data_IF_995146759355
#
_entry.id   IF_995146759355
#
_cell.length_a   1.000
_cell.length_b   1.000
_cell.length_c   1.000
_cell.angle_alpha   90.00
_cell.angle_beta   90.00
_cell.angle_gamma   90.00
#
_symmetry.space_group_name_H-M   'P 1'
#
loop_
_entity.id
_entity.type
_entity.pdbx_description
1 polymer ?
#
# COMPACT_ATOMS: atom_id res chain seq x y z
N UNK A 1 -15.47 -28.28 8.41
CA UNK A 1 -15.36 -26.98 8.85
C UNK A 1 -15.87 -26.45 7.17
N UNK A 2 -16.75 -25.36 7.07
CA UNK A 2 -16.95 -24.75 5.99
C UNK A 2 -15.91 -23.77 5.97
N UNK A 3 -15.28 -23.89 4.70
CA UNK A 3 -14.30 -22.83 4.05
C UNK A 3 -14.74 -21.43 3.88
N UNK A 4 -13.91 -20.72 4.38
CA UNK A 4 -13.78 -18.98 4.29
C UNK A 4 -14.18 -18.55 2.92
N UNK A 5 -15.09 -17.34 2.65
CA UNK A 5 -15.60 -16.93 1.57
C UNK A 5 -14.72 -15.61 1.91
N UNK A 6 -13.47 -15.33 1.45
CA UNK A 6 -12.82 -14.18 1.23
C UNK A 6 -12.84 -13.26 -0.27
N UNK A 7 -13.15 -12.43 -0.22
CA UNK A 7 -13.50 -11.72 -1.53
C UNK A 7 -11.93 -10.56 -1.56
N UNK A 8 -11.73 -10.41 -2.61
CA UNK A 8 -10.73 -8.77 -2.53
C UNK A 8 -11.42 -8.09 -3.62
N UNK A 9 -11.54 -6.68 -3.22
CA UNK A 9 -12.26 -5.85 -4.16
C UNK A 9 -11.02 -5.03 -4.66
N UNK A 10 -10.80 -4.89 -5.77
CA UNK A 10 -9.46 -3.83 -6.44
C UNK A 10 -9.99 -2.96 -7.33
N UNK A 11 -9.88 -1.29 -7.32
CA UNK A 11 -10.46 -0.42 -8.22
C UNK A 11 -9.58 -0.62 -9.22
N UNK A 12 -10.32 -0.76 -10.72
CA UNK A 12 -9.50 -0.85 -11.95
C UNK A 12 -8.71 0.67 -12.44
N UNK A 13 -7.30 0.79 -12.24
CA UNK A 13 -6.64 2.10 -12.00
C UNK A 13 -7.40 3.68 -11.59
N UNK A 14 -7.16 3.24 -10.43
CA UNK A 14 -8.42 3.91 -9.32
C UNK A 14 -8.38 5.31 -9.68
N UNK A 15 -7.23 6.00 -9.53
CA UNK A 15 -7.14 7.69 -9.69
C UNK A 15 -6.98 8.17 -11.02
N UNK A 16 -7.01 7.14 -11.76
CA UNK A 16 -6.48 7.33 -13.46
C UNK A 16 -7.70 7.91 -13.59
N UNK A 17 -8.82 6.68 -13.04
CA UNK A 17 -10.42 6.33 -13.57
C UNK A 17 -10.92 7.37 -13.22
N UNK A 18 -10.66 7.91 -11.57
CA UNK A 18 -11.61 9.21 -11.63
C UNK A 18 -11.65 10.23 -12.19
N UNK A 19 -9.99 10.64 -12.41
CA UNK A 19 -9.82 11.62 -13.36
C UNK A 19 -10.71 11.39 -14.58
N UNK A 20 -10.64 10.65 -15.63
CA UNK A 20 -10.85 10.00 -16.61
C UNK A 20 -12.54 10.28 -16.41
N UNK A 21 -13.39 10.22 -14.98
CA UNK A 21 -14.82 10.67 -14.85
C UNK A 21 -15.21 12.08 -14.84
N UNK A 22 -14.01 12.45 -14.37
CA UNK A 22 -14.01 14.34 -14.00
C UNK A 22 -13.62 14.97 -15.16
N UNK A 23 -13.01 14.31 -16.19
CA UNK A 23 -12.65 14.82 -17.10
C UNK A 23 -12.85 14.31 -18.43
N UNK A 24 -13.92 14.53 -18.54
CA UNK A 24 -14.89 12.79 -20.29
C UNK A 24 -13.93 13.11 -21.43
N UNK A 25 -13.50 14.62 -21.61
CA UNK A 25 -12.41 14.52 -22.95
C UNK A 25 -11.47 13.63 -22.93
N UNK A 26 -10.61 13.20 -21.81
CA UNK A 26 -9.47 12.61 -21.58
C UNK A 26 -9.79 11.39 -21.65
N UNK A 27 -10.82 10.71 -21.75
CA UNK A 27 -11.64 9.74 -22.55
C UNK A 27 -10.35 8.73 -23.83
N UNK A 28 -10.02 7.25 -23.88
CA UNK A 28 -9.01 7.01 -24.55
C UNK A 28 -7.53 7.69 -25.05
N UNK A 29 -7.50 8.62 -24.30
CA UNK A 29 -5.58 8.89 -24.17
C UNK A 29 -5.06 8.44 -23.43
N UNK A 30 -4.03 7.81 -23.44
CA UNK A 30 -3.28 7.39 -22.23
C UNK A 30 -3.02 8.80 -21.21
N UNK A 31 -3.46 8.43 -19.97
CA UNK A 31 -3.38 9.50 -19.12
C UNK A 31 -2.38 8.99 -17.46
N UNK A 32 -1.73 10.12 -17.26
CA UNK A 32 -1.28 9.82 -16.01
C UNK A 32 -1.44 10.44 -15.16
N UNK A 33 -1.12 9.89 -13.67
CA UNK A 33 -1.34 10.47 -12.92
C UNK A 33 -0.38 10.66 -11.93
N UNK A 34 0.17 12.49 -11.77
CA UNK A 34 1.26 12.55 -11.05
C UNK A 34 1.44 13.91 -10.81
N UNK A 35 2.23 14.41 -9.81
CA UNK A 35 2.33 15.47 -9.31
C UNK A 35 3.60 15.98 -10.77
N UNK A 36 4.41 17.42 -10.88
CA UNK A 36 5.22 18.22 -11.54
C UNK A 36 6.23 18.22 -10.82
N UNK A 37 7.44 17.47 -11.53
CA UNK A 37 8.70 17.72 -10.96
C UNK A 37 9.66 16.78 -11.34
N UNK A 38 10.95 16.75 -11.42
CA UNK A 38 11.97 16.25 -12.23
C UNK A 38 12.15 14.47 -11.54
N UNK A 39 11.81 14.38 -10.15
CA UNK A 39 11.55 13.32 -9.19
C UNK A 39 10.50 12.52 -9.64
N UNK A 40 9.46 13.08 -9.65
CA UNK A 40 8.23 12.79 -9.61
C UNK A 40 8.00 11.20 -10.15
N UNK A 41 6.87 10.56 -9.30
CA UNK A 41 6.62 9.16 -9.56
C UNK A 41 5.59 9.00 -10.28
N UNK A 42 4.91 8.08 -11.22
CA UNK A 42 3.40 8.00 -11.21
C UNK A 42 2.53 6.91 -10.27
N UNK A 43 1.74 8.10 -9.89
CA UNK A 43 1.13 7.70 -8.72
C UNK A 43 -0.35 6.64 -9.46
N UNK A 44 -1.01 6.68 -10.35
CA UNK A 44 -1.87 5.98 -11.56
C UNK A 44 -1.62 6.20 -13.10
N UNK A 45 -1.67 5.36 -13.34
CA UNK A 45 -1.72 4.89 -14.94
C UNK A 45 -3.25 4.85 -15.59
N UNK A 46 -3.61 5.10 -16.86
CA UNK A 46 -5.24 4.51 -17.31
C UNK A 46 -4.63 3.42 -18.16
N UNK A 47 -5.54 2.62 -18.15
CA UNK A 47 -5.30 1.55 -19.31
C UNK A 47 -4.30 1.40 -20.56
N UNK A 48 -5.45 2.66 -21.17
CA UNK A 48 -4.22 3.39 -22.56
C UNK A 48 -2.91 3.65 -22.47
N UNK A 49 -2.56 4.13 -21.06
CA UNK A 49 -0.96 4.57 -20.35
C UNK A 49 -0.05 3.11 -20.81
N UNK A 50 -1.04 2.11 -19.49
CA UNK A 50 -0.32 0.83 -19.46
C UNK A 50 0.32 0.35 -21.12
N UNK A 51 -0.54 0.47 -21.85
CA UNK A 51 0.14 -0.21 -23.33
C UNK A 51 0.95 0.11 -23.86
N UNK A 52 1.89 1.49 -23.30
CA UNK A 52 3.09 2.31 -23.32
C UNK A 52 3.64 1.25 -22.34
N UNK A 53 3.81 0.82 -21.69
CA UNK A 53 4.26 0.63 -20.45
C UNK A 53 4.48 0.90 -19.46
N UNK A 54 3.79 2.12 -19.17
CA UNK A 54 3.36 3.25 -17.97
C UNK A 54 2.90 2.70 -17.05
N UNK A 55 3.16 2.54 -15.76
CA UNK A 55 2.99 1.89 -14.42
C UNK A 55 3.50 2.92 -13.42
N UNK A 56 2.34 2.46 -12.32
CA UNK A 56 2.74 2.85 -11.10
C UNK A 56 3.96 2.82 -10.28
N UNK A 57 4.39 3.75 -9.64
CA UNK A 57 5.91 4.10 -8.85
C UNK A 57 7.04 3.93 -10.15
N UNK A 58 6.45 3.95 -11.55
CA UNK A 58 7.90 4.65 -12.96
C UNK A 58 7.95 6.27 -12.32
N UNK A 59 9.18 6.68 -12.83
CA UNK A 59 9.99 8.02 -12.70
C UNK A 59 8.90 8.93 -14.01
N UNK A 60 8.58 9.94 -13.47
CA UNK A 60 7.80 10.73 -14.86
C UNK A 60 8.38 11.08 -15.97
N UNK A 61 10.24 10.98 -15.54
CA UNK A 61 11.18 11.84 -16.56
C UNK A 61 10.95 9.62 -17.38
N UNK A 62 11.10 8.70 -17.35
CA UNK A 62 11.04 7.56 -17.69
C UNK A 62 9.76 7.77 -18.44
N UNK A 63 8.81 8.03 -18.18
CA UNK A 63 7.70 7.72 -18.60
C UNK A 63 7.10 8.74 -20.07
N UNK A 64 7.44 9.97 -20.09
CA UNK A 64 7.88 10.90 -20.94
C UNK A 64 8.49 10.61 -21.74
N UNK A 65 9.60 9.63 -21.71
CA UNK A 65 10.25 8.91 -22.81
C UNK A 65 9.91 7.93 -23.31
N UNK A 66 8.86 6.87 -23.00
CA UNK A 66 8.20 6.11 -23.33
C UNK A 66 6.50 6.20 -24.04
N UNK A 67 6.21 7.21 -23.73
CA UNK A 67 4.76 8.14 -24.21
C UNK A 67 4.82 9.34 -23.79
N UNK A 68 5.39 9.99 -24.87
CA UNK A 68 5.67 11.79 -25.16
C UNK A 68 4.34 12.25 -25.21
N UNK A 69 3.34 11.19 -25.75
CA UNK A 69 1.84 11.69 -26.24
C UNK A 69 0.67 11.62 -24.63
N UNK A 70 1.51 11.06 -23.45
CA UNK A 70 1.01 11.38 -22.59
C UNK A 70 0.78 11.96 -21.71
N UNK A 71 -0.81 12.46 -21.38
CA UNK A 71 -1.61 13.44 -20.63
C UNK A 71 -0.74 13.38 -19.40
N UNK A 72 -0.29 14.11 -18.66
CA UNK A 72 -0.18 14.31 -16.86
C UNK A 72 -1.42 15.62 -16.35
N UNK A 73 -2.05 14.22 -15.09
CA UNK A 73 -2.72 14.51 -14.45
C UNK A 73 -2.43 14.86 -12.93
N UNK A 74 -2.49 16.28 -12.08
CA UNK A 74 -2.04 16.04 -11.29
C UNK A 74 -3.25 15.84 -10.06
N UNK A 75 -2.40 14.69 -9.04
CA UNK A 75 -3.70 14.29 -8.20
C UNK A 75 -4.45 14.56 -7.33
N UNK A 76 -5.49 14.75 -7.37
CA UNK A 76 -6.70 15.24 -6.43
C UNK A 76 -7.03 13.81 -5.28
N UNK A 77 -6.29 14.24 -4.05
CA UNK A 77 -6.76 12.97 -3.33
C UNK A 77 -7.38 13.24 -1.95
N UNK A 78 -8.13 13.93 -1.88
CA UNK A 78 -9.86 14.62 -1.38
C UNK A 78 -10.68 14.04 -2.40
N UNK A 79 -10.37 14.11 -3.75
CA UNK A 79 -11.65 13.62 -4.16
C UNK A 79 -11.40 11.67 -4.10
N UNK A 80 -10.07 11.09 -4.11
CA UNK A 80 -10.26 10.01 -3.81
C UNK A 80 -10.54 9.52 -2.81
N UNK A 81 -10.28 10.11 -1.63
CA UNK A 81 -10.85 9.64 0.00
C UNK A 81 -12.25 9.99 0.02
N UNK A 82 -12.86 10.72 -1.14
CA UNK A 82 -14.58 10.68 -1.02
C UNK A 82 -14.82 9.63 -1.79
N UNK A 83 -14.57 9.24 -3.11
CA UNK A 83 -14.74 8.25 -3.67
C UNK A 83 -14.88 6.98 -3.15
N UNK A 84 -13.60 6.66 -2.33
CA UNK A 84 -13.31 5.74 -1.63
C UNK A 84 -14.28 5.13 0.08
N UNK A 85 -15.04 6.55 0.48
CA UNK A 85 -15.58 6.04 1.30
C UNK A 85 -17.01 5.39 0.54
N UNK A 86 -17.31 6.29 -0.32
CA UNK A 86 -18.59 5.99 -1.15
C UNK A 86 -18.54 4.13 -1.69
N UNK A 87 -17.54 3.77 -2.18
CA UNK A 87 -16.79 2.37 -2.48
C UNK A 87 -17.29 1.65 -1.00
N UNK A 88 -16.68 2.03 0.08
CA UNK A 88 -16.39 1.42 1.13
C UNK A 88 -18.18 1.24 1.81
N UNK A 89 -18.89 2.43 1.73
CA UNK A 89 -20.20 2.82 1.70
C UNK A 89 -21.02 0.97 1.20
N UNK A 90 -20.36 1.01 0.18
CA UNK A 90 -21.02 -0.22 -0.48
C UNK A 90 -20.82 -1.70 -0.07
N UNK A 91 -19.40 -1.74 0.29
CA UNK A 91 -18.61 -2.88 1.14
C UNK A 91 -19.87 -2.84 2.42
N UNK A 92 -20.15 -2.08 3.15
CA UNK A 92 -20.92 -2.69 4.47
C UNK A 92 -21.97 -2.88 4.37
N UNK A 93 -22.43 -2.75 3.51
CA UNK A 93 -24.09 -3.50 3.31
C UNK A 93 -24.39 -4.80 2.87
N UNK A 94 -23.18 -5.71 3.26
CA UNK A 94 -22.52 -6.91 2.78
C UNK A 94 -22.20 -7.46 3.93
N UNK A 95 -20.84 -6.93 4.97
CA UNK A 95 -20.47 -7.88 5.91
C UNK A 95 -19.76 -6.27 6.34
N UNK A 96 -19.39 -6.28 7.67
CA UNK A 96 -18.65 -5.59 8.81
C UNK A 96 -16.94 -5.92 8.51
N UNK A 97 -16.50 -7.41 8.24
CA UNK A 97 -15.70 -7.90 8.14
C UNK A 97 -14.82 -6.79 6.82
N UNK A 98 -14.54 -6.14 6.62
CA UNK A 98 -13.86 -5.68 5.64
C UNK A 98 -12.21 -4.65 6.19
N UNK A 99 -11.17 -5.41 5.57
CA UNK A 99 -9.85 -4.80 5.87
C UNK A 99 -9.42 -4.12 4.79
N UNK A 100 -9.45 -2.31 5.08
CA UNK A 100 -8.75 -2.04 4.08
C UNK A 100 -7.40 -2.34 3.56
N UNK A 101 -6.96 -1.91 2.32
CA UNK A 101 -5.21 -1.85 2.44
C UNK A 101 -4.64 -0.60 1.81
N UNK A 102 -5.82 -0.04 0.94
CA UNK A 102 -5.15 1.23 0.49
C UNK A 102 -6.75 1.73 0.31
N UNK A 103 -6.77 3.22 -0.59
CA UNK A 103 -8.06 3.96 -0.93
C UNK A 103 -8.87 3.03 -1.99
N UNK A 104 -8.48 2.23 -2.56
CA UNK A 104 -8.98 1.21 -3.77
C UNK A 104 -9.35 0.08 -3.32
N UNK A 105 -8.27 -0.53 -2.47
CA UNK A 105 -8.94 -1.84 -2.01
C UNK A 105 -8.93 -2.71 -0.64
N UNK A 106 -9.62 -3.46 -0.78
CA UNK A 106 -10.06 -4.04 -0.10
C UNK A 106 -10.17 -5.73 0.18
N UNK A 107 -10.01 -5.92 1.33
CA UNK A 107 -10.37 -7.57 1.52
C UNK A 107 -11.93 -7.24 2.16
N UNK A 108 -12.89 -8.31 1.93
CA UNK A 108 -14.26 -8.74 2.93
C UNK A 108 -14.45 -10.04 3.30
N UNK A 109 -14.52 -10.60 4.39
CA UNK A 109 -15.03 -11.93 4.62
C UNK A 109 -16.66 -11.76 4.27
N UNK A 110 -17.21 -12.75 4.08
CA UNK A 110 -18.15 -12.44 3.31
C UNK A 110 -18.98 -14.22 3.26
N UNK A 111 -18.00 -14.75 3.96
CA UNK A 111 -18.64 -16.22 4.85
C UNK A 111 -19.82 -16.49 5.79
N UNK A 112 -20.17 -15.21 6.34
CA UNK A 112 -21.45 -14.99 6.91
C UNK A 112 -22.14 -13.60 5.69
N UNK A 113 -22.63 -13.01 5.04
CA UNK A 113 -23.13 -11.74 4.79
C UNK A 113 -24.20 -11.37 5.34
N UNK A 114 -24.74 -9.75 5.78
CA UNK A 114 -25.73 -9.58 5.99
C UNK A 114 -27.18 -9.74 4.82
N UNK A 115 -26.88 -9.80 3.68
CA UNK A 115 -28.04 -10.14 2.78
C UNK A 115 -28.17 -12.14 2.63
N UNK A 116 -27.64 -12.73 3.58
CA UNK A 116 -27.49 -14.14 2.99
C UNK A 116 -27.23 -15.03 1.78
N UNK A 117 -26.94 -14.10 1.43
CA UNK A 117 -26.39 -14.76 -0.10
C UNK A 117 -25.18 -16.00 -0.38
N UNK A 118 -25.69 -16.85 -0.55
CA UNK A 118 -24.97 -18.66 -0.65
C UNK A 118 -23.74 -18.17 -1.02
N UNK A 119 -23.62 -17.62 -2.36
CA UNK A 119 -22.48 -17.46 -2.81
C UNK A 119 -21.52 -16.20 -2.86
N UNK A 120 -20.55 -16.64 -2.68
CA UNK A 120 -19.69 -15.34 -2.76
C UNK A 120 -19.35 -14.48 -4.08
N UNK A 121 -19.60 -15.47 -4.88
CA UNK A 121 -19.37 -15.00 -6.19
C UNK A 121 -20.48 -13.89 -6.86
N UNK A 122 -21.86 -13.69 -6.09
CA UNK A 122 -23.15 -13.36 -6.40
C UNK A 122 -22.71 -12.02 -5.43
N UNK A 123 -22.31 -12.03 -4.21
CA UNK A 123 -22.22 -10.63 -3.32
C UNK A 123 -20.93 -10.02 -4.28
N UNK A 124 -19.36 -10.62 -4.76
CA UNK A 124 -18.83 -9.58 -5.65
C UNK A 124 -19.61 -9.05 -7.06
N UNK A 125 -20.27 -9.99 -7.67
CA UNK A 125 -20.87 -9.43 -8.54
C UNK A 125 -22.33 -8.19 -8.14
N UNK A 126 -22.71 -8.19 -6.93
CA UNK A 126 -23.43 -7.32 -6.30
C UNK A 126 -22.58 -5.99 -5.83
N UNK A 127 -21.53 -6.22 -5.35
CA UNK A 127 -20.94 -5.13 -4.95
C UNK A 127 -20.11 -4.34 -6.05
N UNK A 128 -19.73 -5.23 -7.08
CA UNK A 128 -18.72 -4.56 -8.19
C UNK A 128 -20.23 -3.90 -9.43
N UNK A 129 -21.44 -4.36 -8.94
CA UNK A 129 -22.45 -3.42 -9.80
C UNK A 129 -22.84 -2.02 -9.16
N UNK A 130 -22.96 -2.44 -7.95
CA UNK A 130 -23.35 -1.26 -6.65
C UNK A 130 -22.54 -0.38 -7.30
N UNK A 131 -20.76 -0.05 -7.22
CA UNK A 131 -19.98 0.21 -6.90
C UNK A 131 -20.08 1.30 -8.42
N UNK A 132 -20.34 0.29 -9.85
CA UNK A 132 -20.31 0.99 -11.02
C UNK A 132 -21.78 2.10 -10.89
N UNK A 133 -22.86 2.01 -10.39
CA UNK A 133 -23.88 2.74 -10.29
C UNK A 133 -23.81 3.58 -9.20
N UNK A 134 -22.84 4.05 -8.41
CA UNK A 134 -23.05 4.62 -7.91
C UNK A 134 -21.21 5.57 -7.92
N UNK A 135 -20.58 5.04 -8.74
CA UNK A 135 -19.28 5.98 -8.91
C UNK A 135 -19.41 6.32 -10.18
N UNK A 136 -19.43 5.48 -10.96
CA UNK A 136 -19.16 5.22 -12.29
C UNK A 136 -17.83 4.53 -12.86
N UNK A 137 -17.80 4.02 -11.71
CA UNK A 137 -15.84 3.46 -11.82
C UNK A 137 -16.41 2.08 -11.89
N UNK A 138 -15.32 1.03 -12.33
CA UNK A 138 -15.32 -0.33 -12.27
C UNK A 138 -14.10 -0.56 -11.28
N UNK A 139 -14.33 -2.22 -10.85
CA UNK A 139 -13.73 -2.75 -9.92
C UNK A 139 -13.75 -3.86 -9.88
N UNK A 140 -12.67 -4.80 -9.98
CA UNK A 140 -12.36 -5.97 -10.26
C UNK A 140 -12.47 -6.67 -8.95
N UNK A 141 -13.03 -8.39 -9.15
CA UNK A 141 -13.16 -9.09 -7.64
C UNK A 141 -12.32 -10.23 -7.82
N UNK A 142 -11.29 -10.88 -6.77
CA UNK A 142 -10.89 -12.22 -6.79
C UNK A 142 -11.62 -12.64 -5.25
N UNK A 143 -12.27 -13.96 -5.56
CA UNK A 143 -13.15 -15.06 -4.47
C UNK A 143 -12.49 -15.91 -4.28
N UNK A 144 -11.57 -16.39 -3.09
CA UNK A 144 -11.12 -17.29 -2.66
C UNK A 144 -10.82 -17.78 -1.47
N UNK A 145 -10.78 -19.00 -0.55
CA UNK A 145 -10.76 -19.48 1.15
C UNK A 145 -9.64 -18.78 1.89
N UNK A 146 -8.86 -17.26 1.18
CA UNK A 146 -7.91 -16.93 1.79
C UNK A 146 -7.60 -15.27 1.73
N UNK A 147 -6.67 -14.57 2.24
CA UNK A 147 -6.77 -13.37 1.69
C UNK A 147 -5.27 -13.38 0.73
N UNK A 148 -4.27 -13.87 0.81
CA UNK A 148 -3.84 -14.32 -0.33
C UNK A 148 -4.41 -14.74 -1.32
N UNK A 149 -4.84 -15.93 -1.69
CA UNK A 149 -5.21 -16.19 -3.12
C UNK A 149 -6.70 -15.26 -3.70
N UNK A 150 -7.10 -14.69 -2.52
CA UNK A 150 -8.03 -13.57 -2.89
C UNK A 150 -7.88 -12.34 -3.97
N UNK A 151 -6.47 -12.01 -3.52
CA UNK A 151 -5.84 -10.74 -4.06
C UNK A 151 -5.09 -11.48 -5.06
N UNK A 152 -4.44 -12.32 -5.31
CA UNK A 152 -4.00 -13.29 -6.74
C UNK A 152 -5.14 -13.52 -7.43
N UNK A 153 -6.09 -13.10 -7.29
CA UNK A 153 -7.55 -13.72 -8.27
C UNK A 153 -7.86 -12.25 -8.50
N UNK A 154 -8.21 -11.79 -7.96
CA UNK A 154 -8.28 -10.54 -8.31
C UNK A 154 -7.51 -9.46 -9.60
N UNK A 155 -6.52 -9.82 -9.68
CA UNK A 155 -5.99 -9.39 -10.72
C UNK A 155 -5.59 -10.57 -12.21
N UNK A 156 -6.76 -11.37 -11.84
CA UNK A 156 -6.53 -12.78 -12.85
C UNK A 156 -7.08 -11.82 -13.78
N UNK A 157 -8.41 -11.42 -14.02
CA UNK A 157 -8.99 -10.83 -14.97
C UNK A 157 -9.39 -9.17 -15.42
N UNK A 158 -8.83 -8.36 -15.13
CA UNK A 158 -8.45 -7.30 -14.64
C UNK A 158 -8.47 -6.52 -16.14
N UNK A 159 -9.37 -5.73 -16.79
CA UNK A 159 -9.92 -4.85 -15.37
C UNK A 159 -11.53 -5.47 -16.02
N UNK A 160 -12.67 -4.75 -14.77
CA UNK A 160 -13.98 -4.96 -14.91
C UNK A 160 -14.21 -6.69 -14.82
N UNK A 161 -13.16 -7.57 -14.00
CA UNK A 161 -13.40 -8.77 -13.92
C UNK A 161 -13.99 -9.33 -12.67
N UNK A 162 -13.69 -10.29 -12.82
CA UNK A 162 -14.25 -11.37 -11.59
C UNK A 162 -13.44 -12.92 -11.57
N UNK A 163 -13.19 -13.38 -10.58
CA UNK A 163 -12.40 -14.65 -10.49
C UNK A 163 -12.45 -15.55 -9.50
N UNK A 164 -12.64 -16.59 -9.49
CA UNK A 164 -13.22 -17.44 -8.47
C UNK A 164 -12.23 -18.74 -8.53
N UNK A 165 -11.20 -18.41 -7.36
CA UNK A 165 -10.62 -19.93 -7.15
C UNK A 165 -11.32 -20.72 -6.06
N UNK A 166 -11.87 -21.41 -6.52
CA UNK A 166 -12.29 -22.67 -5.40
C UNK A 166 -10.90 -23.65 -4.61
N UNK A 167 -11.56 -23.90 -3.07
CA UNK A 167 -10.28 -24.69 -2.84
C UNK A 167 -10.14 -25.98 -3.39
N UNK A 168 -10.94 -26.91 -4.20
CA UNK A 168 -10.81 -27.74 -4.79
C UNK A 168 -9.66 -27.72 -6.13
N UNK A 169 -9.36 -26.29 -6.64
CA UNK A 169 -8.74 -25.64 -7.76
C UNK A 169 -7.44 -25.20 -7.27
N UNK A 170 -6.94 -24.85 -5.71
CA UNK A 170 -6.26 -24.20 -5.23
C UNK A 170 -4.63 -24.87 -5.31
N UNK A 171 -4.52 -25.93 -5.69
CA UNK A 171 -3.24 -26.66 -5.37
C UNK A 171 -2.65 -26.88 -7.01
N UNK A 172 -3.80 -26.87 -7.84
CA UNK A 172 -3.71 -26.98 -9.49
C UNK A 172 -3.33 -25.50 -9.69
N UNK A 173 -3.77 -24.61 -9.48
CA UNK A 173 -3.77 -22.98 -9.73
C UNK A 173 -2.04 -22.58 -9.01
N UNK A 174 -1.76 -22.91 -7.97
CA UNK A 174 -0.30 -22.64 -7.26
C UNK A 174 0.82 -23.65 -8.27
N UNK A 175 0.54 -25.02 -8.84
CA UNK A 175 1.13 -25.19 -9.75
C UNK A 175 2.18 -24.59 -10.64
N UNK A 176 1.67 -23.56 -11.69
CA UNK A 176 1.74 -23.08 -12.56
C UNK A 176 1.59 -21.63 -12.12
N UNK A 177 1.29 -21.08 -10.72
CA UNK A 177 1.41 -19.41 -10.25
C UNK A 177 2.80 -18.97 -10.37
N UNK A 178 3.62 -18.05 -11.44
CA UNK A 178 4.47 -17.34 -11.30
C UNK A 178 5.11 -16.63 -9.81
N UNK A 179 5.90 -16.83 -9.32
CA UNK A 179 6.51 -15.78 -8.15
C UNK A 179 6.51 -15.09 -8.05
N UNK A 180 6.78 -14.14 -9.12
CA UNK A 180 6.20 -12.60 -8.83
C UNK A 180 5.10 -12.32 -8.84
N UNK A 181 3.98 -13.09 -9.01
CA UNK A 181 2.39 -12.96 -8.35
C UNK A 181 2.47 -13.24 -6.90
N UNK A 182 3.12 -13.23 -6.17
CA UNK A 182 2.93 -13.73 -4.74
C UNK A 182 3.27 -12.55 -4.58
N UNK A 183 2.13 -11.99 -3.64
CA UNK A 183 1.97 -10.56 -2.67
C UNK A 183 3.47 -10.72 -1.84
N UNK A 184 4.34 -9.53 -1.75
CA UNK A 184 5.48 -9.59 -1.05
C UNK A 184 6.73 -10.16 -1.78
N UNK A 185 6.65 -10.63 -2.73
CA UNK A 185 7.71 -11.46 -3.87
C UNK A 185 8.38 -9.76 -4.76
N UNK A 186 9.28 -9.24 -3.76
CA UNK A 186 9.58 -7.70 -5.05
C UNK A 186 10.99 -8.39 -6.15
N UNK A 187 11.38 -7.70 -6.93
CA UNK A 187 12.45 -7.72 -7.80
C UNK A 187 13.62 -8.54 -7.26
N UNK A 188 13.94 -7.78 -6.04
CA UNK A 188 15.06 -8.83 -5.45
C UNK A 188 15.05 -10.51 -4.82
N UNK A 189 13.59 -10.25 -4.28
CA UNK A 189 13.58 -11.37 -3.57
C UNK A 189 12.96 -12.65 -4.85
N UNK A 190 12.53 -12.44 -6.10
CA UNK A 190 12.18 -13.29 -7.51
C UNK A 190 13.55 -13.43 -8.10
N UNK A 191 14.15 -12.26 -8.22
CA UNK A 191 15.76 -12.86 -8.65
C UNK A 191 16.43 -13.62 -8.08
N UNK A 192 16.45 -13.56 -6.57
CA UNK A 192 17.12 -15.09 -5.40
C UNK A 192 16.38 -15.75 -5.87
N UNK A 193 14.80 -16.39 -5.81
CA UNK A 193 14.16 -17.31 -6.51
C UNK A 193 14.46 -18.21 -7.25
N UNK A 194 14.52 -17.32 -8.59
CA UNK A 194 15.25 -17.70 -9.57
C UNK A 194 16.71 -18.23 -10.00
N UNK A 195 17.80 -17.89 -9.06
CA UNK A 195 18.56 -18.05 -8.94
C UNK A 195 19.15 -19.61 -8.31
N UNK A 196 18.05 -19.87 -7.56
CA UNK A 196 17.93 -21.28 -6.88
C UNK A 196 17.01 -22.23 -7.88
N UNK A 197 16.87 -21.87 -9.02
CA UNK A 197 15.99 -23.23 -9.88
C UNK A 197 13.99 -22.85 -9.58
N UNK A 198 13.84 -21.71 -8.74
CA UNK A 198 12.74 -21.73 -8.72
C UNK A 198 11.97 -20.65 -9.77
N UNK A 199 10.42 -20.89 -10.24
CA UNK A 199 9.97 -20.11 -10.80
C UNK A 199 8.24 -20.49 -11.09
N UNK A 200 8.01 -21.22 -10.32
CA UNK A 200 6.56 -21.30 -9.99
C UNK A 200 6.37 -21.40 -8.31
N UNK A 201 4.74 -21.26 -8.03
CA UNK A 201 4.90 -21.29 -6.38
C UNK A 201 4.97 -22.51 -6.42
N UNK A 202 4.41 -23.71 -7.28
CA UNK A 202 4.67 -25.19 -7.18
C UNK A 202 6.36 -25.42 -6.71
N UNK A 203 7.02 -25.20 -7.62
CA UNK A 203 8.94 -25.28 -7.60
C UNK A 203 9.14 -24.93 -5.75
N UNK A 204 8.47 -23.82 -5.30
CA UNK A 204 8.86 -23.88 -3.45
C UNK A 204 8.30 -25.04 -2.84
N UNK A 205 7.28 -25.78 -3.04
CA UNK A 205 6.92 -26.81 -2.49
C UNK A 205 8.08 -28.12 -2.16
N UNK A 206 8.89 -28.18 -3.37
CA UNK A 206 10.07 -28.70 -3.53
C UNK A 206 11.06 -28.82 -1.96
N UNK A 207 11.03 -27.31 -1.46
CA UNK A 207 11.93 -27.28 -0.44
C UNK A 207 10.91 -27.49 0.91
N UNK A 208 11.77 -28.11 1.85
CA UNK A 208 11.69 -27.83 3.81
C UNK A 208 11.57 -26.69 4.11
N UNK A 209 10.55 -26.14 5.07
CA UNK A 209 11.00 -25.21 5.84
C UNK A 209 11.85 -24.68 6.36
N UNK A 210 12.43 -25.28 6.81
CA UNK A 210 13.91 -25.08 7.33
C UNK A 210 14.76 -24.28 5.93
N UNK A 211 14.86 -25.04 4.59
CA UNK A 211 15.61 -24.77 3.56
C UNK A 211 15.10 -23.34 3.32
N UNK A 212 13.58 -22.88 3.23
CA UNK A 212 13.54 -21.70 2.43
C UNK A 212 13.39 -20.71 3.73
N UNK A 213 13.71 -20.81 5.41
CA UNK A 213 14.01 -19.84 6.28
C UNK A 213 15.85 -19.69 5.77
N UNK A 214 16.75 -20.53 5.52
CA UNK A 214 17.63 -20.34 5.47
C UNK A 214 18.24 -19.28 4.45
N UNK A 215 17.10 -19.71 3.34
CA UNK A 215 17.46 -18.40 2.59
C UNK A 215 16.70 -17.20 2.63
N UNK A 216 15.50 -17.11 2.98
CA UNK A 216 14.61 -16.53 2.59
C UNK A 216 14.06 -15.52 4.31
N UNK A 217 15.33 -15.91 5.27
CA UNK A 217 14.59 -15.49 6.62
C UNK A 217 13.40 -15.78 7.25
N UNK A 218 12.71 -14.79 8.15
CA UNK A 218 11.50 -15.03 8.64
C UNK A 218 9.97 -15.42 7.48
N UNK A 219 10.57 -14.75 6.34
CA UNK A 219 9.70 -14.50 4.94
C UNK A 219 9.24 -15.77 4.46
N UNK A 220 10.67 -16.77 4.63
CA UNK A 220 10.71 -18.18 4.10
C UNK A 220 9.55 -19.25 4.73
N UNK A 221 9.01 -19.01 6.39
CA UNK A 221 8.40 -19.67 6.85
C UNK A 221 6.76 -18.98 5.90
N UNK A 222 6.66 -17.72 5.83
CA UNK A 222 5.29 -17.48 4.64
C UNK A 222 5.42 -18.16 3.82
N UNK A 223 6.38 -18.68 2.77
CA UNK A 223 6.48 -18.69 1.42
C UNK A 223 6.33 -20.29 1.47
N UNK A 224 6.62 -20.87 2.82
CA UNK A 224 6.11 -22.38 2.77
C UNK A 224 4.75 -22.63 2.63
N UNK A 225 4.42 -21.74 3.77
CA UNK A 225 2.47 -22.12 3.89
C UNK A 225 1.88 -21.59 2.54
N UNK A 226 2.34 -20.13 1.96
CA UNK A 226 1.68 -19.63 0.82
C UNK A 226 1.26 -20.57 -0.64
N UNK A 227 3.03 -21.59 -0.76
CA UNK A 227 2.91 -22.48 -1.75
C UNK A 227 1.90 -23.61 -1.50
N UNK A 228 1.25 -23.60 0.21
CA UNK A 228 0.53 -24.75 -0.14
C UNK A 228 -0.95 -24.32 0.56
N UNK A 229 -1.04 -22.77 -0.72
CA UNK A 229 -2.68 -22.35 -0.37
C UNK A 229 -2.89 -22.16 0.67
N UNK A 230 -2.02 -22.16 2.33
CA UNK A 230 -2.41 -21.88 3.58
C UNK A 230 -1.96 -20.47 3.52
N UNK A 231 -3.51 -19.57 4.14
CA UNK A 231 -3.22 -17.90 5.17
C UNK A 231 -4.46 -17.94 6.24
N UNK A 232 -3.98 -18.31 7.39
CA UNK A 232 -4.75 -18.50 8.07
C UNK A 232 -5.31 -17.28 8.65
N UNK A 233 -4.51 -16.04 8.46
CA UNK A 233 -5.00 -14.32 8.94
C UNK A 233 -6.13 -14.16 8.18
N UNK A 234 -6.96 -13.57 9.53
CA UNK A 234 -7.88 -13.23 9.45
C UNK A 234 -8.77 -11.80 8.20
N UNK A 235 -9.74 -11.42 8.48
CA UNK A 235 -9.92 -9.98 7.57
C UNK A 235 -10.03 -9.14 9.03
N UNK A 236 -9.13 -8.26 8.95
CA UNK A 236 -9.23 -7.33 9.91
C UNK A 236 -10.04 -6.18 9.69
N UNK A 237 -11.43 -5.47 10.41
CA UNK A 237 -12.13 -4.73 10.54
C UNK A 237 -11.37 -3.50 11.43
N UNK A 238 -10.38 -3.80 11.98
CA UNK A 238 -9.78 -2.49 12.84
C UNK A 238 -8.05 -3.13 12.66
N UNK A 239 -7.09 -1.71 12.47
CA UNK A 239 -5.67 -2.02 12.61
C UNK A 239 -5.22 -0.57 13.13
N UNK A 240 -4.71 -1.14 14.35
CA UNK A 240 -4.01 -0.19 15.17
C UNK A 240 -3.06 0.41 14.51
N UNK A 241 -2.70 1.51 14.15
CA UNK A 241 -1.88 2.73 14.07
C UNK A 241 -0.38 2.37 14.74
N UNK A 242 0.57 1.53 13.89
CA UNK A 242 2.14 2.11 14.60
C UNK A 242 2.79 3.30 14.75
N UNK A 243 2.47 4.01 13.50
CA UNK A 243 3.43 5.10 13.36
C UNK A 243 2.85 6.17 12.63
N UNK A 244 3.53 7.52 12.61
CA UNK A 244 2.91 8.23 11.52
C UNK A 244 3.91 8.91 10.89
N UNK A 245 4.17 9.38 9.50
CA UNK A 245 5.22 9.97 9.21
C UNK A 245 5.61 11.40 8.34
N UNK A 246 6.06 11.99 7.68
CA UNK A 246 5.90 12.61 6.65
C UNK A 246 7.26 12.81 6.29
N UNK A 247 7.57 12.44 5.02
CA UNK A 247 8.96 13.08 4.17
C UNK A 247 8.71 14.19 2.33
N UNK A 248 9.77 14.17 2.43
CA UNK A 248 9.81 14.81 1.12
C UNK A 248 10.94 14.57 0.23
N UNK A 249 11.06 14.44 -0.52
CA UNK A 249 12.07 14.21 -1.74
C UNK A 249 12.33 15.20 -2.14
N UNK A 250 13.81 15.94 -2.06
CA UNK A 250 14.18 17.10 -2.48
C UNK A 250 14.29 17.52 -4.08
N UNK A 251 14.27 18.91 -4.16
CA UNK A 251 14.38 18.84 -5.76
C UNK A 251 15.36 18.26 -6.32
N UNK A 252 16.81 18.76 -5.39
CA UNK A 252 18.12 18.14 -5.76
C UNK A 252 18.92 17.39 -4.51
N UNK A 253 19.82 16.90 -4.77
CA UNK A 253 20.53 16.30 -3.55
C UNK A 253 21.46 17.26 -2.84
N UNK A 254 21.24 17.47 -1.65
CA UNK A 254 21.74 18.65 -0.65
C UNK A 254 22.52 17.95 0.19
N UNK A 255 23.51 18.85 1.03
CA UNK A 255 24.32 18.42 2.14
C UNK A 255 23.53 18.03 3.12
N UNK A 256 24.22 17.51 4.21
CA UNK A 256 22.98 17.11 5.25
C UNK A 256 22.88 18.54 6.36
N UNK A 257 23.31 18.93 6.43
CA UNK A 257 23.40 20.93 6.52
C UNK A 257 22.02 21.11 6.13
N UNK A 258 21.97 21.51 4.85
CA UNK A 258 20.78 22.32 4.05
C UNK A 258 19.92 21.23 4.47
N UNK A 259 19.77 19.74 4.01
CA UNK A 259 18.82 19.20 4.15
C UNK A 259 18.25 19.42 5.57
N UNK A 260 18.93 19.59 6.71
CA UNK A 260 18.18 19.92 7.65
C UNK A 260 17.73 21.24 8.13
N UNK A 261 17.66 21.64 7.16
CA UNK A 261 17.10 23.20 7.05
C UNK A 261 15.57 22.87 6.97
N UNK A 262 15.07 21.57 6.44
CA UNK A 262 13.57 21.13 6.21
C UNK A 262 12.90 20.37 7.33
N UNK A 263 13.65 20.55 8.32
CA UNK A 263 13.54 19.59 9.84
C UNK A 263 11.58 20.64 10.65
N UNK A 264 12.33 21.83 10.60
CA UNK A 264 10.91 22.78 10.94
C UNK A 264 9.44 22.45 10.37
N UNK A 265 9.69 22.34 9.39
CA UNK A 265 8.37 22.19 8.25
C UNK A 265 8.04 20.86 8.30
N UNK A 266 8.58 19.91 8.14
CA UNK A 266 8.47 18.08 8.68
C UNK A 266 7.81 18.31 9.85
N UNK A 267 8.42 19.00 11.04
CA UNK A 267 7.97 18.61 12.32
C UNK A 267 6.30 19.53 12.37
N UNK A 268 6.73 20.81 12.01
CA UNK A 268 4.90 21.18 12.12
C UNK A 268 3.54 19.92 11.25
N UNK A 269 4.32 19.72 10.32
CA UNK A 269 3.12 18.69 9.27
C UNK A 269 2.74 17.76 10.34
N UNK A 270 4.21 17.06 11.14
CA UNK A 270 3.56 15.74 11.56
C UNK A 270 2.98 15.93 12.52
N UNK A 271 3.29 17.16 13.49
CA UNK A 271 2.46 17.70 14.67
C UNK A 271 0.97 17.57 14.28
N UNK A 272 0.44 18.42 13.42
CA UNK A 272 -0.88 18.64 12.61
C UNK A 272 -1.26 17.26 12.99
N UNK A 273 -0.76 16.42 12.22
CA UNK A 273 -1.10 15.11 11.36
C UNK A 273 -1.54 14.07 13.06
N UNK A 274 -0.28 14.05 14.49
CA UNK A 274 -0.71 13.74 15.15
C UNK A 274 -1.92 14.25 15.89
N UNK A 275 -1.93 15.27 16.18
CA UNK A 275 -3.43 16.38 17.09
C UNK A 275 -4.59 15.56 16.24
N UNK A 276 -4.82 15.92 14.80
CA UNK A 276 -6.07 15.63 13.89
C UNK A 276 -6.24 13.98 14.68
N UNK A 277 -5.17 13.26 14.98
CA UNK A 277 -5.53 11.83 14.83
C UNK A 277 -5.87 11.14 16.22
N UNK A 278 -5.54 12.52 17.57
CA UNK A 278 -5.75 12.26 18.63
C UNK A 278 -5.05 11.30 19.29
N UNK A 279 -4.04 11.10 18.84
CA UNK A 279 -2.79 10.20 19.30
C UNK A 279 -1.50 11.09 20.08
N UNK A 280 -0.83 10.24 20.95
CA UNK A 280 0.36 11.05 21.58
C UNK A 280 1.33 9.67 21.03
N UNK A 281 2.79 10.06 21.27
CA UNK A 281 3.74 9.02 20.52
C UNK A 281 4.63 9.36 21.52
N UNK A 282 5.80 7.91 21.88
CA UNK A 282 6.91 8.21 22.67
C UNK A 282 8.10 8.17 21.96
N UNK A 283 8.06 7.81 20.65
CA UNK A 283 9.50 7.78 20.30
C UNK A 283 9.48 8.47 18.82
N UNK A 284 10.66 8.94 18.04
CA UNK A 284 10.85 9.43 16.98
C UNK A 284 11.83 8.95 15.85
N UNK A 285 11.70 9.24 14.85
CA UNK A 285 12.77 8.42 14.05
C UNK A 285 12.76 9.01 12.92
N UNK A 286 14.06 9.77 12.46
CA UNK A 286 14.84 10.18 11.14
C UNK A 286 14.81 9.42 10.44
N UNK A 287 14.60 10.27 9.07
CA UNK A 287 14.75 8.80 7.83
C UNK A 287 15.23 9.93 6.86
N UNK A 288 16.58 9.52 6.16
CA UNK A 288 17.69 10.06 5.55
C UNK A 288 17.34 8.76 4.44
N UNK A 289 17.57 9.65 3.18
CA UNK A 289 18.01 9.00 1.88
C UNK A 289 19.00 9.69 1.15
N UNK A 290 19.93 9.09 0.91
CA UNK A 290 21.24 9.03 0.10
C UNK A 290 21.01 9.57 -1.27
N UNK A 291 21.84 10.13 -2.26
CA UNK A 291 21.91 10.17 -3.72
C UNK A 291 21.58 8.85 -4.41
N UNK A 292 22.57 7.74 -4.00
CA UNK A 292 22.46 6.64 -3.84
C UNK A 292 21.46 5.44 -3.65
N UNK A 293 20.14 6.20 -3.44
CA UNK A 293 19.14 5.68 -2.48
C UNK A 293 19.61 4.60 -1.20
N UNK A 294 20.74 4.59 -0.65
CA UNK A 294 20.77 3.88 0.74
C UNK A 294 20.04 5.02 1.99
N UNK A 295 19.53 4.32 3.01
CA UNK A 295 18.83 4.59 3.78
C UNK A 295 19.30 4.46 4.92
N UNK A 296 19.13 5.74 5.70
CA UNK A 296 19.92 6.19 6.74
C UNK A 296 18.52 6.03 7.91
N UNK A 297 18.08 5.61 8.70
CA UNK A 297 17.24 5.71 9.96
C UNK A 297 18.26 5.85 11.30
N UNK A 298 17.23 7.10 12.02
CA UNK A 298 17.75 7.16 13.79
C UNK A 298 16.80 7.14 14.38
N UNK A 299 16.38 6.50 15.70
CA UNK A 299 15.14 6.52 16.35
C UNK A 299 15.66 6.65 17.91
N UNK A 300 14.97 7.86 18.38
CA UNK A 300 14.60 7.87 19.99
C UNK A 300 13.47 7.71 20.40
N UNK A 301 13.50 6.82 21.56
CA UNK A 301 12.89 6.21 21.96
C UNK A 301 12.67 6.71 24.02
N UNK A 302 11.76 7.51 24.14
CA UNK A 302 11.63 8.49 25.47
C UNK A 302 10.52 7.21 26.49
N UNK A 303 10.63 7.42 27.66
CA UNK A 303 9.79 6.89 29.01
C UNK A 303 8.23 7.79 29.03
N UNK A 304 8.44 8.78 28.46
CA UNK A 304 6.97 9.58 28.51
C UNK A 304 6.79 10.13 26.69
N UNK A 305 5.37 10.62 26.76
CA UNK A 305 4.96 10.94 25.44
C UNK A 305 5.31 12.42 25.31
N UNK A 306 6.14 12.57 23.98
CA UNK A 306 6.26 14.32 23.25
C UNK A 306 5.00 14.94 23.52
N UNK A 307 5.43 15.94 24.38
CA UNK A 307 4.37 17.39 24.63
C UNK A 307 4.40 18.51 23.90
N UNK A 308 5.11 18.14 22.84
CA UNK A 308 4.51 19.45 21.90
C UNK A 308 5.36 19.48 20.61
N UNK A 309 5.33 20.39 19.79
CA UNK A 309 5.93 20.44 18.45
C UNK A 309 7.41 20.48 18.51
N UNK A 310 7.75 21.49 19.49
CA UNK A 310 9.26 21.72 19.75
C UNK A 310 9.94 20.91 20.28
N UNK A 311 9.47 20.10 21.19
CA UNK A 311 10.36 18.34 21.11
C UNK A 311 10.33 17.93 20.55
N UNK A 312 8.96 17.49 19.38
CA UNK A 312 9.21 16.62 18.11
C UNK A 312 10.29 17.27 17.23
N UNK A 313 10.41 18.34 17.31
CA UNK A 313 11.29 19.08 16.16
C UNK A 313 13.09 18.62 17.21
N UNK A 314 13.32 19.28 18.48
CA UNK A 314 14.40 18.76 19.11
C UNK A 314 15.27 17.38 19.26
N UNK A 315 14.14 16.77 19.33
CA UNK A 315 14.15 15.07 18.60
C UNK A 315 14.91 15.09 17.25
N UNK A 316 14.65 15.26 16.58
CA UNK A 316 14.56 15.05 14.91
C UNK A 316 16.05 15.59 14.93
N UNK A 317 16.45 16.92 15.22
CA UNK A 317 17.87 17.51 15.31
C UNK A 317 18.68 17.04 16.06
N UNK A 318 18.20 16.41 17.02
CA UNK A 318 19.70 15.45 18.02
C UNK A 318 19.74 14.13 17.12
N UNK A 319 18.63 13.77 16.43
CA UNK A 319 18.80 12.40 15.41
C UNK A 319 19.82 12.78 14.10
N UNK A 320 19.67 13.97 13.87
CA UNK A 320 20.28 14.52 12.83
C UNK A 320 21.94 14.54 12.66
N UNK A 321 22.30 15.17 14.24
CA UNK A 321 23.96 15.00 14.73
C UNK A 321 24.12 13.72 15.22
N UNK A 322 23.45 12.54 14.82
CA UNK A 322 24.43 11.56 15.35
C UNK A 322 24.17 10.74 13.87
N UNK A 323 23.96 11.35 12.40
CA UNK A 323 24.36 10.77 11.53
C UNK A 323 25.93 11.07 11.30
N UNK A 324 26.78 10.20 10.61
CA UNK A 324 27.97 10.42 11.08
C UNK A 324 27.91 11.69 9.75
N UNK A 325 29.58 12.17 9.63
CA UNK A 325 29.41 13.33 8.38
C UNK A 325 30.45 12.80 7.72
N UNK A 326 29.57 12.07 6.63
CA UNK A 326 30.31 11.99 5.58
C UNK A 326 30.40 13.07 4.35
N UNK A 327 31.86 13.38 4.49
CA UNK A 327 31.86 14.44 3.26
C UNK A 327 31.62 14.14 1.87
N UNK A 328 30.70 13.46 1.28
CA UNK A 328 30.42 13.09 -0.06
C UNK A 328 29.10 12.38 -0.14
N UNK A 329 28.11 12.73 1.19
CA UNK A 329 27.07 12.08 1.42
C UNK A 329 26.23 13.55 0.63
N UNK A 330 25.14 13.44 -0.17
CA UNK A 330 24.05 13.93 -0.93
C UNK A 330 23.21 13.74 -1.02
N UNK A 331 22.19 14.29 0.04
CA UNK A 331 20.72 13.71 0.23
C UNK A 331 19.66 13.63 -0.57
N UNK A 332 18.89 12.87 -1.09
CA UNK A 332 17.71 13.25 -1.55
C UNK A 332 16.37 13.17 -1.18
N UNK A 333 16.38 12.91 0.18
CA UNK A 333 15.36 12.78 0.67
C UNK A 333 15.58 12.69 2.44
N UNK A 334 14.99 13.49 3.16
CA UNK A 334 14.73 13.67 4.32
C UNK A 334 13.00 13.41 4.92
N UNK A 335 13.35 13.13 6.04
CA UNK A 335 11.67 12.41 6.99
C UNK A 335 11.75 12.14 8.40
N UNK A 336 10.86 12.67 8.92
CA UNK A 336 10.40 12.29 10.50
C UNK A 336 9.46 11.30 10.48
N UNK A 337 8.94 10.70 11.67
CA UNK A 337 7.97 9.30 11.94
C UNK A 337 8.05 9.49 13.62
N UNK A 338 6.66 9.26 13.87
CA UNK A 338 6.72 8.49 15.46
C UNK A 338 5.74 7.70 15.87
N UNK A 339 6.63 6.52 16.40
CA UNK A 339 6.06 5.58 16.43
C UNK A 339 5.60 5.72 18.22
N UNK A 340 5.06 4.22 18.67
CA UNK A 340 5.00 3.77 20.20
C UNK A 340 3.78 5.21 20.18
N UNK A 341 2.57 4.69 19.80
CA UNK A 341 1.52 5.63 19.69
C UNK A 341 0.68 4.96 20.72
N UNK A 342 -0.35 6.24 21.59
CA UNK A 342 -0.70 5.80 22.77
C UNK A 342 -2.15 6.53 22.21
N UNK A 343 -3.42 6.50 22.70
CA UNK A 343 -4.20 7.17 22.38
C UNK A 343 -4.57 8.14 22.85
N UNK A 344 -4.53 9.63 22.64
CA UNK A 344 -4.64 10.80 24.12
C UNK A 344 -5.89 10.26 24.84
N UNK A 345 -5.22 10.25 26.44
CA UNK A 345 -6.55 10.08 27.51
C UNK A 345 -6.87 11.30 27.08
N UNK A 346 -8.20 11.12 27.19
CA UNK A 346 -9.21 12.61 27.27
C UNK A 346 -9.36 12.30 29.44
N UNK A 347 -8.45 12.73 29.55
CA UNK A 347 -8.62 13.05 30.91
C UNK A 347 -10.01 13.97 31.01
N UNK A 348 -11.10 12.74 31.84
CA UNK A 348 -12.49 13.16 31.93
C UNK A 348 -12.01 14.39 33.23
N UNK A 349 -12.22 15.40 33.04
CA UNK A 349 -11.81 16.56 34.29
C UNK A 349 -13.17 16.02 35.71
N UNK A 350 -12.53 15.35 36.31
CA UNK A 350 -13.90 14.78 37.61
C UNK A 350 -14.27 15.68 38.29
N UNK A 351 -13.49 16.85 37.94
CA UNK A 351 -14.11 18.27 38.78
C UNK A 351 -14.58 19.46 38.58
N UNK A 352 -15.15 19.25 37.19
CA UNK A 352 -15.93 20.12 36.26
C UNK A 352 -17.14 19.91 36.87
#
# INVERSE_FOLDING_TARGET
MSSRKIIHIDMDAFYASVELREQPHLKGRPVVVAWEGARSVICAASYEARQFGLHSAMSVATAKRLCPQAVYVPPHFDLYRQVSAQIHAVFRRYTDLIEPLSLDEAYLDVTRNFKNIPYASEVAKEIRAAIFAETGLTASAGIAPNKFLAKIASDWRKPNGQFVLPPHKVMAFLETLPLGKIPGVGKVTLKKMQSLGMRTAGDLRRFERGELLNHFGRYGYRLYDLARGTDERPVKAERERRQISTEITLPEDLPLEQAAGHLPHLAEDLWRQITRKNVEAQSVTLKLKTYDFRIITRTLTYSSVLPDCASLLQAAQMLMARVPPQTEDAFRLIGIGVGHLVPKNQQQDLWA
#
